data_IF_516274582431
#
_entry.id   IF_516274582431
#
_cell.length_a   1.000
_cell.length_b   1.000
_cell.length_c   1.000
_cell.angle_alpha   90.00
_cell.angle_beta   90.00
_cell.angle_gamma   90.00
#
_symmetry.space_group_name_H-M   'P 1'
#
loop_
_entity.id
_entity.type
_entity.pdbx_description
1 polymer ?
#
# COMPACT_ATOMS: atom_id res chain seq x y z
N UNK A 1 8.41 9.31 10.34
CA UNK A 1 9.65 8.11 11.30
C UNK A 1 9.52 6.40 10.82
N UNK A 2 10.68 5.91 11.49
CA UNK A 2 10.66 4.65 10.80
C UNK A 2 9.57 3.74 11.96
N UNK A 3 9.01 2.46 11.05
CA UNK A 3 7.86 1.61 11.66
C UNK A 3 8.48 -0.15 11.33
N UNK A 4 8.52 -0.63 12.48
CA UNK A 4 8.98 -1.82 12.56
C UNK A 4 7.93 -2.50 11.53
N UNK A 5 8.10 -3.59 10.74
CA UNK A 5 7.35 -4.32 9.68
C UNK A 5 7.70 -6.33 10.04
N UNK A 6 6.73 -6.74 10.38
CA UNK A 6 7.13 -8.11 10.71
C UNK A 6 6.15 -8.84 9.69
N UNK A 7 7.42 -9.71 8.85
CA UNK A 7 6.42 -10.41 7.57
C UNK A 7 7.48 -11.93 7.96
N UNK A 8 6.39 -12.67 8.17
CA UNK A 8 6.83 -14.46 8.68
C UNK A 8 7.98 -14.24 10.17
N UNK A 9 9.21 -15.31 9.91
CA UNK A 9 9.65 -14.54 10.95
C UNK A 9 10.80 -13.76 10.92
N UNK A 10 10.87 -12.81 10.16
CA UNK A 10 12.00 -11.46 9.57
C UNK A 10 10.83 -10.04 10.53
N UNK A 11 11.70 -9.31 10.78
CA UNK A 11 11.37 -8.27 11.65
C UNK A 11 12.20 -7.08 10.81
N UNK A 12 11.66 -6.21 10.45
CA UNK A 12 12.10 -4.99 9.46
C UNK A 12 12.07 -3.86 9.82
N UNK A 13 13.13 -2.86 9.86
CA UNK A 13 12.79 -1.57 10.23
C UNK A 13 12.67 -1.04 8.61
N UNK A 14 11.23 0.07 8.42
CA UNK A 14 11.04 0.73 7.08
C UNK A 14 10.54 2.03 7.46
N UNK A 15 10.58 2.39 6.16
CA UNK A 15 10.35 4.20 5.90
C UNK A 15 8.99 3.96 5.51
N UNK A 16 7.67 4.34 5.88
CA UNK A 16 6.54 4.40 5.28
C UNK A 16 6.24 5.54 4.58
N UNK A 17 5.51 5.59 3.23
CA UNK A 17 5.59 7.08 2.25
C UNK A 17 4.35 6.25 1.65
N UNK A 18 3.37 7.96 1.90
CA UNK A 18 1.97 7.99 1.36
C UNK A 18 2.25 8.13 -0.48
N UNK A 19 1.29 7.37 -1.17
CA UNK A 19 1.55 7.39 -2.77
C UNK A 19 0.54 8.06 -2.84
N UNK A 20 0.42 9.05 -3.89
CA UNK A 20 -0.51 9.87 -4.27
C UNK A 20 -0.43 9.68 -5.95
N UNK A 21 -1.45 10.48 -6.64
CA UNK A 21 -1.78 10.68 -7.73
C UNK A 21 -1.77 8.89 -8.19
N UNK A 22 -0.59 9.49 -9.99
CA UNK A 22 -0.56 8.39 -11.13
C UNK A 22 0.50 7.04 -9.94
N UNK A 23 1.25 7.71 -8.88
CA UNK A 23 2.21 6.18 -8.57
C UNK A 23 1.11 6.05 -7.59
N UNK A 24 -0.05 6.06 -6.98
CA UNK A 24 -0.80 5.51 -6.30
C UNK A 24 -1.97 5.01 -6.79
N UNK A 25 -2.49 5.35 -8.35
CA UNK A 25 -3.19 4.62 -9.11
C UNK A 25 -2.29 3.47 -9.82
N UNK A 26 -1.03 3.60 -9.95
CA UNK A 26 0.07 2.09 -10.27
C UNK A 26 0.16 0.73 -9.45
N UNK A 27 -0.21 1.73 -8.34
CA UNK A 27 0.12 0.95 -6.80
C UNK A 27 -1.12 0.18 -6.80
N UNK A 28 -2.02 0.64 -6.57
CA UNK A 28 -3.75 -0.50 -7.02
C UNK A 28 -3.72 -0.93 -7.81
N UNK A 29 -3.45 -0.23 -9.03
CA UNK A 29 -3.73 -1.52 -10.34
C UNK A 29 -2.82 -3.08 -10.00
N UNK A 30 -1.29 -2.65 -9.50
CA UNK A 30 -1.06 -3.82 -9.58
C UNK A 30 -1.17 -4.88 -7.95
N UNK A 31 -1.78 -3.95 -7.05
CA UNK A 31 -2.64 -4.70 -5.85
C UNK A 31 -3.39 -5.49 -6.71
N UNK A 32 -4.22 -4.94 -7.33
CA UNK A 32 -5.48 -5.50 -7.73
C UNK A 32 -5.16 -6.83 -8.80
N UNK A 33 -4.38 -6.93 -9.60
CA UNK A 33 -3.79 -8.04 -9.95
C UNK A 33 -3.90 -9.19 -9.17
N UNK A 34 -2.99 -9.12 -8.45
CA UNK A 34 -2.51 -9.70 -7.08
C UNK A 34 -3.89 -10.77 -6.33
N UNK A 35 -4.57 -9.65 -6.04
CA UNK A 35 -5.74 -9.64 -5.08
C UNK A 35 -7.13 -8.51 -5.71
N UNK A 36 -7.76 -8.98 -6.17
CA UNK A 36 -8.85 -8.48 -7.07
C UNK A 36 -10.01 -8.07 -6.15
N UNK A 37 -10.23 -8.19 -5.00
CA UNK A 37 -11.01 -7.52 -3.95
C UNK A 37 -10.63 -6.17 -3.80
N UNK A 38 -9.35 -5.67 -3.51
CA UNK A 38 -9.14 -4.76 -3.07
C UNK A 38 -8.99 -3.48 -4.15
N UNK A 39 -9.34 -3.71 -5.65
CA UNK A 39 -9.61 -3.03 -6.31
C UNK A 39 -11.09 -2.77 -6.38
N UNK A 40 -11.87 -3.30 -5.87
CA UNK A 40 -13.12 -3.30 -5.62
C UNK A 40 -13.54 -2.34 -4.40
N UNK A 41 -12.80 -2.00 -3.17
CA UNK A 41 -13.48 -1.06 -2.41
C UNK A 41 -13.15 0.35 -2.46
N UNK A 42 -12.29 0.79 -3.57
CA UNK A 42 -12.22 2.30 -3.84
C UNK A 42 -13.88 3.07 -4.23
N UNK A 43 -14.72 1.67 -4.63
CA UNK A 43 -15.66 2.21 -5.36
C UNK A 43 -17.06 1.88 -4.49
N UNK A 44 -16.21 1.37 -3.10
CA UNK A 44 -17.69 2.07 -2.03
C UNK A 44 -17.01 2.88 -1.00
N UNK A 45 -16.85 3.74 -1.57
CA UNK A 45 -16.24 4.85 -0.67
C UNK A 45 -16.35 6.44 -1.62
N UNK A 46 -16.15 7.17 -1.45
CA UNK A 46 -15.71 8.51 -2.14
C UNK A 46 -14.49 9.11 -1.79
N UNK A 47 -14.25 8.68 -0.73
CA UNK A 47 -12.89 8.76 -0.18
C UNK A 47 -11.30 8.33 -0.65
N UNK A 48 -10.65 8.34 -1.11
CA UNK A 48 -9.45 7.99 -1.85
C UNK A 48 -8.65 7.24 -0.61
N UNK A 49 -8.79 5.73 -0.83
CA UNK A 49 -8.09 4.88 0.15
C UNK A 49 -7.02 5.09 0.03
N UNK A 50 -6.11 4.92 1.18
CA UNK A 50 -4.61 5.48 1.20
C UNK A 50 -3.86 4.35 0.99
N UNK A 51 -2.98 4.02 0.15
CA UNK A 51 -1.64 3.19 -0.26
C UNK A 51 -0.35 3.84 0.37
N UNK A 52 0.10 2.64 1.00
CA UNK A 52 1.32 3.42 1.71
C UNK A 52 2.55 2.04 1.01
N UNK A 53 3.57 2.71 0.60
CA UNK A 53 4.32 2.00 0.41
C UNK A 53 6.13 2.55 1.33
N UNK A 54 6.62 0.87 1.80
CA UNK A 54 7.07 0.43 2.73
C UNK A 54 8.48 0.34 1.86
N UNK A 55 9.43 1.14 2.26
CA UNK A 55 11.22 0.79 2.07
C UNK A 55 11.68 0.63 3.34
N UNK A 56 12.69 -0.41 2.83
CA UNK A 56 14.28 -0.68 3.89
C UNK A 56 14.34 0.68 4.45
N UNK A 57 14.05 0.79 5.69
CA UNK A 57 15.07 2.19 6.22
C UNK A 57 16.64 2.53 6.24
#
# INVERSE_FOLDING_TARGET
>A
ENVWLEVGNRKLRVRPSLLKGKEREAALARIAAVSPRYGKYQNKTDREIPIVRLRAS
#
